data_IF_390264580651
#
_entry.id   IF_390264580651
#
_cell.length_a   1.000
_cell.length_b   1.000
_cell.length_c   1.000
_cell.angle_alpha   90.00
_cell.angle_beta   90.00
_cell.angle_gamma   90.00
#
_symmetry.space_group_name_H-M   'P 1'
#
loop_
_entity.id
_entity.type
_entity.pdbx_description
1 polymer ?
#
# COMPACT_ATOMS: atom_id res chain seq x y z
N UNK A 1 20.37 37.11 -45.66
CA UNK A 1 18.70 37.48 -44.96
C UNK A 1 18.03 36.39 -43.95
N UNK A 2 17.70 35.30 -45.16
CA UNK A 2 17.07 34.55 -44.34
C UNK A 2 16.89 33.37 -43.14
N UNK A 3 18.29 33.24 -43.38
CA UNK A 3 19.02 31.74 -42.16
C UNK A 3 18.59 32.23 -41.03
N UNK A 4 18.58 33.80 -40.54
CA UNK A 4 18.47 34.16 -38.72
C UNK A 4 17.25 34.24 -38.92
N UNK A 5 15.99 34.08 -39.66
CA UNK A 5 14.94 34.39 -39.63
C UNK A 5 14.17 32.53 -39.16
N UNK A 6 14.63 31.46 -39.78
CA UNK A 6 14.64 30.27 -39.24
C UNK A 6 15.09 29.93 -38.03
N UNK A 7 16.48 30.34 -37.75
CA UNK A 7 17.24 29.77 -36.76
C UNK A 7 16.33 30.46 -35.45
N UNK A 8 16.24 31.60 -35.84
CA UNK A 8 14.73 32.64 -34.28
C UNK A 8 13.99 31.06 -34.41
N UNK A 9 13.33 30.63 -35.31
CA UNK A 9 11.69 30.25 -35.32
C UNK A 9 12.01 28.64 -34.69
N UNK A 10 13.03 28.14 -34.78
CA UNK A 10 13.89 27.02 -34.27
C UNK A 10 14.20 26.94 -32.99
N UNK A 11 14.80 28.12 -32.72
CA UNK A 11 15.39 28.46 -31.20
C UNK A 11 13.56 28.77 -30.47
N UNK A 12 13.06 29.32 -30.90
CA UNK A 12 11.36 29.53 -30.01
C UNK A 12 10.37 28.10 -30.11
N UNK A 13 10.50 27.43 -31.02
CA UNK A 13 10.53 26.06 -31.13
C UNK A 13 10.68 24.87 -29.94
N UNK A 14 12.23 25.36 -29.73
CA UNK A 14 12.81 24.24 -28.60
C UNK A 14 12.30 25.03 -27.85
N UNK A 15 12.43 25.90 -26.89
CA UNK A 15 11.77 27.16 -26.13
C UNK A 15 10.95 26.75 -25.52
N UNK A 16 9.80 26.52 -26.46
CA UNK A 16 8.19 26.12 -26.29
C UNK A 16 8.10 25.06 -25.91
N UNK A 17 8.89 24.01 -26.69
CA UNK A 17 9.21 22.26 -26.14
C UNK A 17 9.52 22.24 -24.96
N UNK A 18 10.78 22.56 -24.55
CA UNK A 18 11.64 22.48 -22.94
C UNK A 18 10.64 23.12 -22.07
N UNK A 19 9.78 24.09 -22.28
CA UNK A 19 8.54 24.75 -21.26
C UNK A 19 7.17 23.56 -21.01
N UNK A 20 6.99 23.20 -22.59
CA UNK A 20 5.97 22.07 -22.19
C UNK A 20 6.31 20.79 -21.54
N UNK A 21 7.30 20.28 -22.03
CA UNK A 21 7.74 19.33 -21.28
C UNK A 21 7.91 19.62 -19.13
N UNK A 22 8.27 20.63 -18.93
CA UNK A 22 8.57 20.61 -17.95
C UNK A 22 7.21 21.28 -16.85
N UNK A 23 6.10 21.36 -17.51
CA UNK A 23 4.90 21.65 -16.95
C UNK A 23 4.52 20.44 -16.73
N UNK A 24 4.49 19.13 -17.59
CA UNK A 24 3.96 18.10 -17.38
C UNK A 24 4.31 16.74 -16.47
N UNK A 25 6.04 17.56 -16.11
CA UNK A 25 6.92 16.44 -14.78
C UNK A 25 6.47 17.24 -13.08
N UNK A 26 6.04 18.27 -13.55
CA UNK A 26 5.28 19.50 -12.20
C UNK A 26 4.36 18.41 -11.61
N UNK A 27 3.57 17.90 -12.32
CA UNK A 27 1.90 16.87 -11.40
C UNK A 27 2.76 16.73 -10.09
N UNK A 28 2.72 17.25 -8.77
CA UNK A 28 3.12 16.54 -7.86
C UNK A 28 1.92 15.52 -7.63
N UNK A 29 2.38 14.06 -6.94
CA UNK A 29 1.29 13.41 -6.95
C UNK A 29 0.95 13.63 -5.78
N UNK A 30 0.15 13.97 -5.20
CA UNK A 30 -1.08 13.70 -3.86
C UNK A 30 -0.59 12.63 -2.80
N UNK A 31 -0.18 13.27 -1.80
CA UNK A 31 -0.01 12.17 -0.92
C UNK A 31 -1.18 11.11 -1.05
N UNK A 32 -1.65 10.01 -0.90
CA UNK A 32 -3.00 9.19 -0.87
C UNK A 32 -3.15 9.43 0.51
N UNK A 33 -4.51 9.23 1.26
CA UNK A 33 -4.84 8.99 2.57
C UNK A 33 -4.90 7.01 2.26
N UNK A 34 -3.93 6.86 3.56
CA UNK A 34 -3.80 5.42 3.72
C UNK A 34 -5.06 4.76 4.24
N UNK A 35 -6.23 3.99 4.12
CA UNK A 35 -7.05 3.10 5.22
C UNK A 35 -6.70 1.51 5.43
N UNK A 36 -6.30 1.23 6.56
CA UNK A 36 -6.06 0.06 6.85
C UNK A 36 -6.92 -0.96 7.74
N UNK A 37 -7.41 -1.69 7.06
CA UNK A 37 -9.02 -2.39 7.85
C UNK A 37 -8.46 -3.59 8.31
N UNK A 38 -8.16 -4.23 9.33
CA UNK A 38 -7.81 -5.54 9.45
C UNK A 38 -8.58 -6.02 10.75
N UNK A 39 -9.32 -7.13 10.04
CA UNK A 39 -10.42 -8.17 10.66
C UNK A 39 -9.30 -8.68 11.72
N UNK A 40 -10.07 -9.00 13.15
CA UNK A 40 -9.57 -10.47 14.22
C UNK A 40 -10.01 -11.50 14.14
N UNK A 41 -9.24 -12.65 13.92
CA UNK A 41 -9.54 -14.20 13.44
C UNK A 41 -10.11 -14.51 12.59
N UNK A 42 -10.53 -14.13 11.17
CA UNK A 42 -10.99 -13.70 10.26
C UNK A 42 -10.33 -15.39 9.34
N UNK A 43 -11.37 -15.66 9.05
CA UNK A 43 -10.97 -17.44 8.54
C UNK A 43 -11.08 -17.36 6.95
N UNK A 44 -10.11 -17.71 6.05
CA UNK A 44 -9.97 -17.47 4.65
C UNK A 44 -10.99 -17.97 3.39
N UNK A 45 -12.22 -19.15 4.53
CA UNK A 45 -13.50 -19.19 4.29
C UNK A 45 -14.71 -18.55 4.61
N UNK A 46 -14.42 -17.66 5.26
CA UNK A 46 -14.96 -16.79 5.71
C UNK A 46 -16.11 -15.37 4.72
N UNK A 47 -15.17 -15.51 3.30
CA UNK A 47 -16.13 -14.47 2.74
C UNK A 47 -15.98 -15.20 1.54
N UNK A 48 -17.44 -14.32 1.13
CA UNK A 48 -18.37 -14.47 -0.19
C UNK A 48 -16.83 -14.61 -1.38
N UNK A 49 -16.31 -13.67 -1.22
CA UNK A 49 -14.98 -13.80 -2.35
C UNK A 49 -14.19 -15.33 -2.57
N UNK A 50 -14.42 -15.53 -0.78
CA UNK A 50 -13.73 -16.92 -1.28
C UNK A 50 -14.33 -18.34 -1.46
N UNK A 51 -15.50 -18.02 -1.79
CA UNK A 51 -16.72 -19.19 -2.18
C UNK A 51 -17.36 -19.47 -0.89
N UNK A 52 -17.63 -18.35 0.30
CA UNK A 52 -18.65 -18.64 0.91
C UNK A 52 -19.88 -18.89 0.73
N UNK A 53 -20.91 -20.24 0.69
CA UNK A 53 -22.15 -19.72 0.58
C UNK A 53 -23.41 -19.04 0.89
N UNK A 54 -22.63 -19.01 2.69
CA UNK A 54 -23.36 -18.69 3.51
C UNK A 54 -23.37 -17.32 4.30
N UNK A 55 -22.11 -16.79 4.41
CA UNK A 55 -21.72 -15.30 4.76
C UNK A 55 -22.11 -14.38 3.56
N UNK A 56 -22.79 -13.34 4.07
CA UNK A 56 -23.19 -12.58 3.22
C UNK A 56 -22.08 -11.53 3.23
N UNK A 57 -21.06 -10.96 2.44
CA UNK A 57 -19.96 -10.25 2.88
C UNK A 57 -20.00 -8.97 1.57
N UNK A 58 -21.35 -8.36 1.02
CA UNK A 58 -21.66 -7.81 -0.12
C UNK A 58 -20.40 -6.32 -0.29
N UNK A 59 -20.14 -5.34 0.78
CA UNK A 59 -19.13 -4.42 0.79
C UNK A 59 -18.00 -4.93 0.70
N UNK A 60 -17.46 -6.25 1.25
CA UNK A 60 -15.90 -6.75 0.63
C UNK A 60 -15.58 -7.37 -0.48
N UNK A 61 -17.08 -8.17 -1.18
CA UNK A 61 -17.12 -8.54 -2.12
C UNK A 61 -16.46 -7.11 -3.08
N UNK A 62 -17.51 -6.36 -2.91
CA UNK A 62 -17.71 -5.43 -4.29
C UNK A 62 -15.76 -4.96 -3.89
N UNK A 63 -15.67 -4.61 -2.68
CA UNK A 63 -14.15 -4.09 -2.65
C UNK A 63 -12.97 -4.80 -3.71
N UNK A 64 -13.13 -6.18 -3.24
CA UNK A 64 -12.81 -7.00 -4.12
C UNK A 64 -12.23 -6.74 -5.31
N UNK A 65 -13.98 -7.00 -6.02
CA UNK A 65 -13.74 -7.05 -7.45
C UNK A 65 -13.22 -5.91 -8.35
N UNK A 66 -12.96 -4.98 -7.39
CA UNK A 66 -12.34 -3.24 -7.80
C UNK A 66 -10.51 -3.35 -7.44
N UNK A 67 -10.06 -4.26 -6.67
CA UNK A 67 -8.66 -4.44 -6.35
C UNK A 67 -7.93 -5.14 -6.34
N UNK A 68 -6.63 -4.90 -6.33
CA UNK A 68 -5.79 -6.37 -6.13
C UNK A 68 -5.91 -7.37 -5.06
N UNK A 69 -6.03 -8.26 -5.05
CA UNK A 69 -6.78 -9.27 -4.46
C UNK A 69 -4.99 -10.42 -3.86
N UNK A 70 -4.72 -11.24 -2.81
CA UNK A 70 -3.90 -11.94 -2.77
C UNK A 70 -4.75 -13.28 -2.18
N UNK A 71 -4.06 -13.79 -2.74
CA UNK A 71 -4.31 -15.19 -2.46
C UNK A 71 -3.71 -16.72 -1.19
N UNK A 72 -2.51 -16.20 -1.54
CA UNK A 72 -1.51 -16.10 -0.62
C UNK A 72 -0.91 -15.52 0.14
N UNK A 73 -1.34 -15.00 1.13
CA UNK A 73 -1.11 -14.33 2.35
C UNK A 73 -1.15 -14.53 3.71
N UNK A 74 0.11 -14.70 4.39
CA UNK A 74 0.37 -15.27 5.76
C UNK A 74 0.90 -14.76 6.85
N UNK A 75 0.25 -15.08 8.15
CA UNK A 75 0.16 -14.62 8.87
C UNK A 75 0.67 -14.98 10.59
N UNK A 76 1.20 -14.48 11.18
CA UNK A 76 1.82 -15.64 12.56
C UNK A 76 0.35 -15.83 13.24
N UNK A 77 -0.09 -17.23 13.88
CA UNK A 77 -1.28 -18.15 13.83
C UNK A 77 -1.28 -16.89 15.75
N UNK A 78 -1.39 -15.98 15.66
CA UNK A 78 -1.80 -15.49 17.13
C UNK A 78 -1.84 -13.72 16.98
N UNK A 79 -2.74 -13.13 17.53
CA UNK A 79 -3.13 -11.69 17.26
C UNK A 79 -2.08 -11.01 17.58
N UNK A 80 -1.55 -10.75 18.91
CA UNK A 80 -0.19 -10.02 19.00
C UNK A 80 1.04 -10.10 18.01
N UNK A 81 1.75 -11.15 17.81
CA UNK A 81 2.69 -11.22 16.69
C UNK A 81 2.66 -10.34 15.43
N UNK A 82 1.50 -11.25 15.02
CA UNK A 82 0.56 -10.52 13.17
C UNK A 82 0.54 -8.78 13.41
N UNK A 83 0.11 -8.45 14.55
CA UNK A 83 -0.21 -6.92 14.90
C UNK A 83 1.28 -6.56 15.04
N UNK A 84 1.98 -6.95 15.57
CA UNK A 84 3.48 -6.47 15.97
C UNK A 84 4.64 -6.42 14.27
N UNK A 85 4.34 -7.53 13.71
CA UNK A 85 4.97 -7.43 12.29
C UNK A 85 4.44 -6.29 11.48
N UNK A 86 2.92 -6.32 11.84
CA UNK A 86 2.59 -5.35 10.68
C UNK A 86 2.80 -3.91 11.49
N UNK A 87 2.96 -3.33 12.72
CA UNK A 87 3.29 -2.18 12.91
C UNK A 87 5.09 -1.89 12.97
N UNK A 88 5.93 -2.62 12.65
CA UNK A 88 7.18 -2.70 13.00
C UNK A 88 7.78 -3.29 11.65
N UNK A 89 7.07 -3.51 10.26
CA UNK A 89 7.43 -4.10 9.31
C UNK A 89 8.49 -5.03 9.46
N UNK A 90 8.71 -5.83 11.01
CA UNK A 90 9.72 -6.78 11.01
C UNK A 90 9.18 -8.10 11.33
N UNK A 91 9.81 -9.01 11.27
CA UNK A 91 9.50 -10.83 11.77
C UNK A 91 9.14 -10.63 13.22
N UNK A 92 8.21 -11.16 13.57
CA UNK A 92 7.81 -10.80 15.63
C UNK A 92 9.06 -11.41 15.92
N UNK A 93 9.52 -12.45 16.14
CA UNK A 93 11.21 -12.77 16.99
C UNK A 93 11.72 -11.71 16.98
N UNK A 94 12.01 -10.96 16.11
CA UNK A 94 12.95 -9.50 16.03
C UNK A 94 12.22 -8.65 16.94
N UNK A 95 10.78 -8.50 17.20
CA UNK A 95 10.31 -7.35 18.20
C UNK A 95 9.98 -8.31 19.39
N UNK A 96 10.53 -8.97 19.24
CA UNK A 96 10.09 -10.00 21.25
C UNK A 96 8.26 -10.37 21.09
N UNK A 97 7.71 -10.07 20.50
CA UNK A 97 6.30 -9.99 20.70
C UNK A 97 5.85 -11.41 20.16
N UNK A 98 6.25 -12.52 20.61
CA UNK A 98 6.06 -14.02 20.00
C UNK A 98 5.05 -15.02 20.48
N UNK A 99 3.82 -14.26 21.63
CA UNK A 99 2.63 -15.41 21.88
C UNK A 99 1.80 -14.11 22.62
N UNK A 100 0.57 -14.99 23.27
CA UNK A 100 -0.51 -14.04 23.73
C UNK A 100 -0.37 -14.45 24.92
N UNK A 101 0.57 -15.46 25.45
CA UNK A 101 0.68 -15.72 26.81
C UNK A 101 1.94 -15.13 27.78
N UNK A 102 2.21 -15.14 29.27
CA UNK A 102 2.80 -14.37 30.25
C UNK A 102 3.57 -13.49 29.53
N UNK A 103 3.00 -12.11 29.15
CA UNK A 103 4.32 -11.24 29.04
C UNK A 103 4.57 -10.72 27.47
N UNK A 104 4.30 -12.36 26.56
CA UNK A 104 5.26 -12.62 24.88
C UNK A 104 3.83 -11.58 24.51
N UNK A 105 3.53 -10.84 24.24
CA UNK A 105 2.44 -9.96 23.83
C UNK A 105 3.30 -8.78 23.80
N UNK A 106 3.91 -8.39 24.55
CA UNK A 106 4.51 -7.16 24.28
C UNK A 106 6.04 -7.03 23.33
N UNK A 107 5.58 -6.11 22.76
CA UNK A 107 7.62 -5.88 21.75
C UNK A 107 8.61 -5.20 23.08
N UNK A 108 9.22 -5.73 22.71
CA UNK A 108 10.65 -4.93 23.35
C UNK A 108 10.47 -3.21 23.35
N UNK A 109 10.50 -2.42 24.62
CA UNK A 109 10.48 -1.25 24.50
C UNK A 109 11.66 -0.46 23.73
N UNK A 110 12.74 -1.27 23.10
CA UNK A 110 13.30 -0.34 22.32
C UNK A 110 13.11 -0.24 20.68
N UNK A 111 11.56 -1.10 20.57
CA UNK A 111 11.31 -1.27 19.13
C UNK A 111 10.61 0.36 18.98
N UNK A 112 11.50 0.70 17.94
CA UNK A 112 10.68 2.01 17.12
C UNK A 112 9.45 1.41 15.69
N UNK A 113 8.82 2.06 15.68
CA UNK A 113 7.10 2.01 14.69
C UNK A 113 7.16 3.38 14.13
#
# INVERSE_FOLDING_TARGET
MSGRITDRIVLAAFVVFVYTFSLATSATAERPNIVLIMTDDMGYGDLGVTGNPVIQTPNIDALSARSASMSTFYVSPVCAPTRASLMTGRYNYRTRCIDTYIGRSMMEPTEIT
#
